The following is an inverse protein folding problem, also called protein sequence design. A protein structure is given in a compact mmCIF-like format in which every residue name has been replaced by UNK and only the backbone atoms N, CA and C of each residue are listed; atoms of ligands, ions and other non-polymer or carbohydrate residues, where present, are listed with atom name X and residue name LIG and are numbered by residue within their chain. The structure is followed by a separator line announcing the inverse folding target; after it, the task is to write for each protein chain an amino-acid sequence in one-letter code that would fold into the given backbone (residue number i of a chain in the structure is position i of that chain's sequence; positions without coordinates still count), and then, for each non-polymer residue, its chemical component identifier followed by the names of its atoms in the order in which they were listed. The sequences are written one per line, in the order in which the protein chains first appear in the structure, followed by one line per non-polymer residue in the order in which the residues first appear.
data_IF_077144497963
#
_entry.id   IF_077144497963
#
_cell.length_a   1.000
_cell.length_b   1.000
_cell.length_c   1.000
_cell.angle_alpha   90.00
_cell.angle_beta   90.00
_cell.angle_gamma   90.00
#
_symmetry.space_group_name_H-M   'P 1'
#
loop_
_entity.id
_entity.type
_entity.pdbx_description
1 polymer ?
#
# COMPACT_ATOMS: atom_id res chain seq x y z
N UNK A 1 -3.66 16.64 49.92
CA UNK A 1 -3.16 15.80 49.81
C UNK A 1 -2.29 15.51 48.21
N UNK A 2 -1.46 16.33 48.35
CA UNK A 2 -0.47 16.51 47.12
C UNK A 2 -0.92 17.57 46.03
N UNK A 3 -0.89 18.40 46.36
CA UNK A 3 -1.17 19.65 45.34
C UNK A 3 0.08 19.91 43.95
N UNK A 4 0.87 18.89 44.36
CA UNK A 4 1.94 18.76 43.21
C UNK A 4 1.77 17.98 41.90
N UNK A 5 0.64 17.88 41.80
CA UNK A 5 -0.06 16.75 40.36
C UNK A 5 -1.09 17.52 39.42
N UNK A 6 0.50 18.16 38.42
CA UNK A 6 0.02 18.49 37.07
C UNK A 6 -0.25 17.84 35.87
N UNK A 7 0.20 16.64 35.65
CA UNK A 7 0.07 15.88 34.68
C UNK A 7 -1.18 14.87 34.89
N UNK A 8 -1.84 14.69 34.52
CA UNK A 8 -3.36 14.39 34.12
C UNK A 8 -4.14 13.62 33.18
N UNK A 9 -4.84 13.66 32.52
CA UNK A 9 -5.33 13.10 31.04
C UNK A 9 -4.52 12.95 30.05
N UNK A 10 -4.67 11.96 29.71
CA UNK A 10 -3.28 11.49 28.52
C UNK A 10 -2.12 11.59 28.87
N UNK A 11 -1.59 11.64 30.29
CA UNK A 11 -0.40 12.33 30.24
C UNK A 11 -0.04 13.61 30.21
N UNK A 12 -0.90 14.53 29.64
CA UNK A 12 -0.76 15.65 29.38
C UNK A 12 -0.97 16.88 30.74
N UNK A 13 -0.06 17.92 30.78
CA UNK A 13 -0.21 18.85 32.28
C UNK A 13 -1.37 19.44 31.89
N UNK A 14 -2.25 19.66 32.81
CA UNK A 14 -3.36 20.62 33.21
C UNK A 14 -3.22 22.06 34.18
N UNK A 15 -3.53 23.23 33.10
CA UNK A 15 -3.00 24.15 33.90
C UNK A 15 -3.94 24.82 34.45
N UNK A 16 -3.29 26.31 35.04
CA UNK A 16 -4.52 26.49 36.01
C UNK A 16 -5.84 27.09 34.79
N UNK A 17 -6.08 27.57 33.94
CA UNK A 17 -7.32 27.54 33.18
C UNK A 17 -8.23 26.40 33.38
N UNK A 18 -7.71 25.57 33.41
CA UNK A 18 -8.22 23.97 33.28
C UNK A 18 -8.21 23.41 31.94
N UNK A 19 -7.77 23.99 31.10
CA UNK A 19 -6.88 23.71 29.86
C UNK A 19 -5.48 22.69 29.87
N UNK A 20 -5.70 21.60 28.92
CA UNK A 20 -4.72 20.60 28.92
C UNK A 20 -3.61 20.92 27.82
N UNK A 21 -2.39 21.35 27.61
CA UNK A 21 -1.36 21.47 27.07
C UNK A 21 -1.08 20.35 26.33
N UNK A 22 -1.20 20.30 24.89
CA UNK A 22 -0.87 19.05 24.05
C UNK A 22 0.80 18.97 23.39
N UNK A 23 1.27 20.43 23.18
CA UNK A 23 2.29 20.98 22.56
C UNK A 23 1.97 22.03 21.39
N UNK A 24 1.10 21.41 20.53
CA UNK A 24 1.13 22.38 19.38
C UNK A 24 -0.50 22.66 19.60
N UNK A 25 -1.48 22.18 20.40
CA UNK A 25 -2.90 23.00 20.80
C UNK A 25 -2.84 22.71 22.32
N UNK A 26 -3.95 23.18 22.87
CA UNK A 26 -4.94 23.46 23.85
C UNK A 26 -5.98 22.62 23.71
N UNK A 27 -6.44 21.57 24.58
CA UNK A 27 -7.49 20.80 24.28
C UNK A 27 -8.71 21.43 25.83
N UNK A 28 -9.80 21.51 25.38
CA UNK A 28 -10.56 22.30 26.19
C UNK A 28 -11.51 20.60 26.62
N UNK A 29 -11.58 20.37 27.96
CA UNK A 29 -12.00 18.81 28.39
C UNK A 29 -13.28 19.19 28.45
N UNK A 30 -14.15 20.05 29.01
CA UNK A 30 -15.41 20.22 29.07
C UNK A 30 -16.42 20.79 28.04
N UNK A 31 -15.67 20.93 26.63
CA UNK A 31 -16.28 21.30 25.33
C UNK A 31 -15.97 20.10 24.46
N UNK A 32 -15.22 19.02 25.01
CA UNK A 32 -14.49 17.93 23.93
C UNK A 32 -13.92 18.26 22.88
N UNK A 33 -12.98 19.10 22.63
CA UNK A 33 -12.42 19.92 21.47
C UNK A 33 -11.34 20.68 21.69
N UNK A 34 -10.93 20.98 20.55
CA UNK A 34 -9.10 21.41 20.87
C UNK A 34 -9.66 23.09 20.46
N UNK A 35 -9.06 24.27 20.99
CA UNK A 35 -8.99 25.76 21.16
C UNK A 35 -8.56 26.41 19.52
N UNK A 36 -7.79 25.69 19.26
CA UNK A 36 -7.44 26.21 18.10
C UNK A 36 -7.91 25.31 17.35
N UNK A 37 -7.60 25.30 15.31
CA UNK A 37 -7.59 24.94 14.15
C UNK A 37 -6.69 23.78 14.26
N UNK A 38 -6.36 22.66 13.84
CA UNK A 38 -5.56 21.91 13.24
C UNK A 38 -4.31 22.33 12.66
N UNK A 39 -3.12 22.71 13.00
CA UNK A 39 -1.35 23.31 11.92
C UNK A 39 -1.49 21.95 11.28
N UNK A 40 -1.52 21.31 11.19
CA UNK A 40 -1.98 19.99 10.26
C UNK A 40 -2.77 19.70 8.96
N UNK A 41 -3.70 20.81 9.42
CA UNK A 41 -4.74 20.93 8.10
C UNK A 41 -5.66 19.71 8.11
N UNK A 42 -5.88 19.06 7.04
CA UNK A 42 -7.05 18.29 7.08
C UNK A 42 -6.26 17.03 7.28
N UNK A 43 -5.41 16.65 7.75
CA UNK A 43 -4.84 15.31 7.82
C UNK A 43 -5.59 14.30 8.60
N UNK A 44 -6.20 14.59 9.68
CA UNK A 44 -7.00 14.16 10.80
C UNK A 44 -8.24 14.14 10.06
N UNK A 45 -9.12 14.54 9.17
CA UNK A 45 -10.27 15.23 9.08
C UNK A 45 -10.53 16.52 8.75
N UNK A 46 -11.66 16.66 7.76
CA UNK A 46 -12.63 17.91 7.48
C UNK A 46 -12.40 19.12 8.73
N UNK A 47 -12.77 18.23 9.99
CA UNK A 47 -13.55 19.19 10.97
C UNK A 47 -11.87 19.34 11.85
N UNK A 48 -11.51 20.63 11.73
CA UNK A 48 -9.70 20.75 12.25
C UNK A 48 -10.06 21.39 14.25
N UNK A 49 -11.17 20.88 14.53
CA UNK A 49 -11.03 21.54 15.92
C UNK A 49 -11.78 19.97 17.09
N UNK A 50 -11.94 19.04 15.96
CA UNK A 50 -12.17 17.37 16.55
C UNK A 50 -11.27 17.15 17.40
N UNK A 51 -11.13 16.77 18.67
CA UNK A 51 -10.53 15.65 19.78
C UNK A 51 -10.27 14.10 19.19
N UNK A 52 -9.69 13.91 18.80
CA UNK A 52 -9.47 12.31 18.69
C UNK A 52 -10.41 11.42 18.10
N UNK A 53 -11.17 11.94 16.80
CA UNK A 53 -12.37 11.36 16.22
C UNK A 53 -13.36 11.31 16.82
N UNK A 54 -13.65 12.10 17.71
CA UNK A 54 -14.73 11.74 18.61
C UNK A 54 -14.76 10.09 19.48
N UNK A 55 -13.27 9.86 19.36
CA UNK A 55 -13.38 8.61 20.13
C UNK A 55 -12.02 8.24 21.12
N UNK A 56 -12.50 9.31 22.35
CA UNK A 56 -11.31 9.66 23.48
C UNK A 56 -11.26 8.08 24.48
N UNK A 57 -11.85 7.09 24.12
CA UNK A 57 -11.26 5.61 24.58
C UNK A 57 -10.56 4.88 24.64
N UNK A 58 -10.58 4.94 23.07
CA UNK A 58 -9.46 4.11 22.22
C UNK A 58 -8.45 4.85 21.62
N UNK A 59 -8.43 6.19 21.39
CA UNK A 59 -7.43 6.76 20.76
C UNK A 59 -7.07 8.22 21.83
N UNK A 60 -5.51 8.50 21.23
CA UNK A 60 -4.85 9.77 21.76
C UNK A 60 -4.27 10.48 21.26
N UNK A 61 -4.25 11.60 21.34
CA UNK A 61 -3.35 12.53 20.46
C UNK A 61 -2.04 13.09 20.96
N UNK A 62 -1.05 12.89 20.54
CA UNK A 62 0.35 12.45 20.98
C UNK A 62 0.83 14.21 21.51
N UNK A 63 0.62 15.21 20.38
CA UNK A 63 1.18 16.65 20.63
C UNK A 63 -0.07 17.64 19.87
N UNK A 64 -0.98 17.20 19.76
CA UNK A 64 -2.20 18.28 19.22
C UNK A 64 -2.02 18.76 17.79
N UNK A 65 -1.45 17.42 17.25
CA UNK A 65 -1.65 17.48 15.86
C UNK A 65 -2.48 16.02 14.91
N UNK A 66 -1.80 15.15 15.28
CA UNK A 66 -2.40 13.59 14.68
C UNK A 66 -2.92 12.80 16.05
N UNK A 67 -4.15 12.47 15.52
CA UNK A 67 -4.77 10.88 16.61
C UNK A 67 -4.47 10.01 16.17
N UNK A 68 -3.76 8.87 17.36
CA UNK A 68 -3.06 8.03 17.20
C UNK A 68 -3.80 7.17 18.32
N UNK A 69 -4.02 5.48 18.19
CA UNK A 69 -4.57 4.54 19.19
C UNK A 69 -3.89 4.93 20.82
N UNK A 70 -4.74 4.28 21.61
CA UNK A 70 -4.30 4.55 22.69
C UNK A 70 -3.87 3.18 22.93
N UNK A 71 -2.30 2.90 23.16
CA UNK A 71 -1.60 1.43 23.33
C UNK A 71 -2.38 0.88 24.93
N UNK A 72 -3.71 0.61 24.92
CA UNK A 72 -4.19 -0.24 25.66
C UNK A 72 -3.75 -1.74 25.27
N UNK A 73 -3.09 -2.35 25.65
CA UNK A 73 -2.78 -3.54 25.44
C UNK A 73 -3.83 -4.78 25.31
N UNK A 74 -4.94 -4.15 24.72
CA UNK A 74 -6.00 -5.31 24.27
C UNK A 74 -5.22 -5.86 22.48
N UNK A 75 -5.10 -7.04 22.64
CA UNK A 75 -4.75 -7.48 21.69
C UNK A 75 -5.59 -7.20 20.29
N UNK A 76 -5.20 -6.63 19.62
CA UNK A 76 -5.78 -6.27 18.60
C UNK A 76 -5.72 -7.22 17.63
N UNK A 77 -7.40 -8.52 17.87
CA UNK A 77 -7.68 -9.02 16.47
C UNK A 77 -8.67 -7.25 16.04
N UNK A 78 -7.42 -7.06 15.07
CA UNK A 78 -8.41 -5.99 13.97
C UNK A 78 -9.10 -6.96 13.42
N UNK A 79 -10.91 -6.80 13.40
CA UNK A 79 -11.17 -7.56 12.58
C UNK A 79 -10.96 -7.04 11.40
N UNK A 80 -10.30 -7.28 10.33
CA UNK A 80 -10.20 -7.10 8.86
C UNK A 80 -12.00 -6.44 8.42
N UNK A 81 -12.04 -5.44 8.54
CA UNK A 81 -13.31 -5.22 8.32
C UNK A 81 -13.92 -5.57 6.79
N UNK A 82 -12.42 -5.30 5.75
CA UNK A 82 -12.61 -5.48 4.60
C UNK A 82 -13.01 -7.51 4.13
N UNK A 83 -12.11 -8.12 4.73
CA UNK A 83 -12.52 -9.37 4.83
C UNK A 83 -13.63 -10.10 5.67
N UNK A 84 -14.03 -9.33 6.58
CA UNK A 84 -15.63 -9.32 7.01
C UNK A 84 -16.71 -8.78 5.98
N UNK A 85 -16.28 -7.78 5.08
CA UNK A 85 -17.20 -7.37 4.18
C UNK A 85 -17.53 -8.54 2.95
N UNK A 86 -16.05 -9.29 2.72
CA UNK A 86 -15.60 -9.84 1.93
C UNK A 86 -16.35 -10.96 2.09
N UNK A 87 -16.46 -11.61 3.17
CA UNK A 87 -17.43 -12.72 3.79
C UNK A 87 -18.63 -12.86 3.59
N UNK A 88 -19.78 -11.61 3.41
CA UNK A 88 -20.84 -11.06 3.53
C UNK A 88 -21.68 -10.70 2.74
N UNK A 89 -20.67 -10.69 1.61
CA UNK A 89 -21.41 -9.52 0.00
C UNK A 89 -21.10 -10.79 -0.98
N UNK A 90 -22.34 -11.47 -1.36
CA UNK A 90 -22.39 -12.94 -2.23
C UNK A 90 -21.98 -11.76 -3.63
N UNK A 91 -22.01 -10.96 -4.02
CA UNK A 91 -21.31 -10.69 -5.29
C UNK A 91 -19.47 -10.13 -5.00
N UNK A 92 -18.95 -9.68 -3.79
CA UNK A 92 -17.56 -9.59 -4.08
C UNK A 92 -17.18 -10.57 -4.28
N UNK A 93 -17.73 -12.10 -3.35
CA UNK A 93 -17.29 -13.69 -3.06
C UNK A 93 -17.30 -13.85 -4.59
N UNK A 94 -18.06 -13.55 -5.86
CA UNK A 94 -18.75 -13.71 -6.83
C UNK A 94 -17.00 -13.40 -7.83
N UNK A 95 -16.59 -12.01 -8.01
CA UNK A 95 -16.41 -11.74 -8.56
C UNK A 95 -15.07 -11.45 -8.18
N UNK A 96 -14.28 -12.43 -6.66
CA UNK A 96 -12.76 -13.03 -6.24
C UNK A 96 -13.11 -14.13 -6.70
N UNK A 97 -13.63 -15.28 -6.69
CA UNK A 97 -13.48 -16.36 -7.21
C UNK A 97 -13.59 -16.00 -9.05
N UNK A 98 -14.03 -14.90 -9.82
CA UNK A 98 -13.88 -15.37 -11.16
C UNK A 98 -12.01 -14.34 -11.99
N UNK A 99 -11.94 -13.40 -10.29
CA UNK A 99 -10.98 -13.10 -10.40
C UNK A 99 -9.35 -14.03 -10.17
N UNK A 100 -9.74 -15.31 -9.22
CA UNK A 100 -8.77 -15.78 -9.08
C UNK A 100 -8.97 -17.22 -10.64
N UNK A 101 -9.98 -17.51 -10.90
CA UNK A 101 -9.85 -18.27 -12.37
C UNK A 101 -9.20 -17.47 -13.34
N UNK A 102 -9.38 -16.35 -13.08
CA UNK A 102 -8.31 -15.28 -14.38
C UNK A 102 -6.82 -15.20 -13.71
N UNK A 103 -6.78 -15.10 -12.59
CA UNK A 103 -5.27 -15.67 -12.28
C UNK A 103 -4.73 -16.94 -12.77
N UNK A 104 -5.51 -17.57 -12.37
CA UNK A 104 -5.64 -19.34 -12.64
C UNK A 104 -4.97 -19.87 -14.97
N UNK A 105 -5.94 -18.86 -15.11
CA UNK A 105 -5.97 -18.83 -16.70
C UNK A 105 -4.40 -18.43 -17.34
N UNK A 106 -3.98 -17.25 -16.39
CA UNK A 106 -2.25 -16.69 -16.68
C UNK A 106 -1.31 -17.86 -16.32
N UNK A 107 -1.56 -18.71 -15.39
CA UNK A 107 -0.61 -19.37 -14.59
C UNK A 107 -0.08 -20.73 -15.68
N UNK A 108 -1.65 -21.26 -16.12
CA UNK A 108 -1.92 -22.44 -16.82
C UNK A 108 -1.13 -22.17 -18.03
N UNK A 109 -1.76 -20.76 -18.68
CA UNK A 109 -1.25 -20.42 -20.12
C UNK A 109 0.27 -20.26 -20.17
N UNK A 110 1.15 -19.80 -18.55
CA UNK A 110 2.79 -20.27 -18.49
C UNK A 110 3.10 -21.54 -18.57
N UNK A 111 2.39 -22.09 -17.97
CA UNK A 111 2.69 -23.68 -17.76
C UNK A 111 2.69 -24.34 -19.34
N UNK A 112 1.96 -23.84 -19.97
CA UNK A 112 1.40 -24.69 -21.50
C UNK A 112 2.85 -23.87 -22.34
N UNK A 113 3.31 -22.67 -22.61
CA UNK A 113 3.91 -21.87 -23.43
C UNK A 113 5.40 -23.00 -22.75
N UNK A 114 6.09 -22.97 -21.36
CA UNK A 114 6.67 -23.82 -21.03
C UNK A 114 7.11 -24.93 -21.88
N UNK A 115 5.95 -25.49 -21.49
CA UNK A 115 6.12 -27.29 -22.37
C UNK A 115 6.25 -27.24 -23.95
N UNK A 116 5.60 -26.22 -24.67
CA UNK A 116 6.09 -25.41 -25.89
C UNK A 116 7.23 -25.69 -26.30
N UNK A 117 7.63 -24.57 -25.30
CA UNK A 117 8.84 -24.10 -25.56
C UNK A 117 10.12 -24.72 -24.89
N UNK A 118 10.01 -25.98 -24.40
CA UNK A 118 11.10 -26.95 -23.60
C UNK A 118 11.04 -27.85 -25.34
N UNK A 119 10.33 -28.17 -26.05
CA UNK A 119 10.09 -29.10 -27.53
C UNK A 119 10.72 -28.52 -28.65
N UNK A 120 11.15 -26.91 -28.27
CA UNK A 120 12.28 -25.92 -29.28
C UNK A 120 13.57 -26.13 -29.05
N UNK A 121 14.36 -26.37 -30.46
CA UNK A 121 15.55 -25.44 -30.18
C UNK A 121 16.02 -24.38 -29.74
N UNK A 122 17.06 -24.06 -28.86
CA UNK A 122 17.49 -22.67 -28.27
C UNK A 122 17.18 -21.91 -28.94
N UNK A 123 17.95 -21.57 -30.39
CA UNK A 123 17.47 -20.45 -31.47
C UNK A 123 16.05 -20.32 -31.40
N UNK A 124 15.53 -21.26 -32.24
CA UNK A 124 13.65 -20.96 -32.22
C UNK A 124 12.89 -20.40 -30.96
N UNK A 125 13.30 -21.33 -29.75
CA UNK A 125 12.79 -21.39 -28.07
C UNK A 125 13.10 -20.00 -27.75
N UNK A 126 14.26 -19.00 -28.04
CA UNK A 126 14.17 -17.63 -27.52
C UNK A 126 13.49 -16.61 -28.28
N UNK A 127 13.58 -17.14 -29.97
CA UNK A 127 12.70 -15.95 -30.41
C UNK A 127 11.02 -16.64 -30.13
N UNK A 128 10.75 -17.35 -30.30
CA UNK A 128 8.91 -17.84 -29.67
C UNK A 128 8.48 -17.19 -28.36
N UNK A 129 9.61 -17.44 -27.53
CA UNK A 129 9.64 -17.03 -25.86
C UNK A 129 9.30 -15.59 -26.27
N UNK A 130 9.55 -14.91 -26.58
CA UNK A 130 9.62 -12.98 -26.82
C UNK A 130 8.19 -13.03 -27.16
N UNK A 131 7.46 -13.49 -28.31
CA UNK A 131 6.01 -13.48 -28.34
C UNK A 131 4.94 -13.79 -27.45
N UNK A 132 5.59 -14.55 -26.84
CA UNK A 132 4.82 -15.24 -25.72
C UNK A 132 4.46 -14.11 -24.62
N UNK A 133 2.85 -14.17 -24.28
CA UNK A 133 2.77 -12.85 -23.51
C UNK A 133 2.92 -12.99 -21.99
N UNK A 134 2.87 -14.64 -21.40
CA UNK A 134 3.22 -15.37 -20.25
C UNK A 134 4.17 -16.26 -20.56
N UNK A 135 5.14 -16.92 -19.95
CA UNK A 135 5.86 -17.83 -19.69
C UNK A 135 6.70 -18.05 -18.19
N UNK A 136 6.88 -19.26 -17.66
CA UNK A 136 7.58 -19.32 -16.28
C UNK A 136 8.61 -18.16 -15.96
N UNK A 137 9.54 -17.85 -17.02
CA UNK A 137 10.67 -16.86 -16.57
C UNK A 137 9.80 -15.18 -16.40
N UNK A 138 9.54 -15.17 -17.32
CA UNK A 138 8.13 -13.28 -17.80
C UNK A 138 7.71 -13.54 -16.35
N UNK A 139 6.67 -14.07 -15.95
CA UNK A 139 6.54 -14.48 -14.74
C UNK A 139 7.23 -14.10 -13.24
N UNK A 140 8.55 -14.55 -13.36
CA UNK A 140 9.23 -14.28 -12.48
C UNK A 140 9.31 -12.90 -12.49
N UNK A 141 9.29 -11.97 -13.42
CA UNK A 141 9.78 -10.96 -13.37
C UNK A 141 8.20 -9.93 -12.62
N UNK A 142 6.64 -10.34 -12.74
CA UNK A 142 5.86 -10.40 -13.17
C UNK A 142 5.23 -11.02 -11.31
N UNK A 143 5.77 -10.22 -10.19
CA UNK A 143 5.65 -10.40 -8.94
C UNK A 143 3.73 -10.99 -8.64
N UNK A 144 2.56 -10.08 -9.47
CA UNK A 144 1.49 -9.93 -8.74
C UNK A 144 0.51 -9.68 -10.03
N UNK A 145 -0.55 -10.45 -9.84
CA UNK A 145 -1.71 -10.37 -10.82
C UNK A 145 -2.76 -9.04 -9.53
N UNK A 146 -3.47 -7.90 -10.50
CA UNK A 146 -4.47 -7.55 -10.09
C UNK A 146 -5.50 -7.31 -10.93
N UNK A 147 -6.74 -7.12 -9.96
CA UNK A 147 -7.85 -6.63 -10.99
C UNK A 147 -8.90 -5.61 -10.16
N UNK A 148 -9.87 -5.37 -10.55
CA UNK A 148 -10.94 -4.89 -9.63
C UNK A 148 -12.34 -5.53 -10.11
N UNK A 149 -13.35 -4.53 -9.06
CA UNK A 149 -14.99 -4.33 -9.28
C UNK A 149 -14.85 -3.33 -8.66
N UNK A 150 -15.27 -2.39 -9.57
CA UNK A 150 -16.32 -1.05 -9.14
C UNK A 150 -17.94 -1.02 -9.00
N UNK A 151 -18.78 -0.74 -8.04
CA UNK A 151 -19.76 -1.07 -7.62
C UNK A 151 -20.91 0.28 -7.65
N UNK A 152 -21.15 0.75 -8.69
CA UNK A 152 -21.84 1.83 -8.53
C UNK A 152 -23.13 2.05 -7.66
N UNK A 153 -22.84 3.06 -7.30
CA UNK A 153 -24.34 3.04 -6.21
C UNK A 153 -25.65 3.61 -6.11
N UNK A 154 -25.75 3.96 -7.92
CA UNK A 154 -26.87 4.14 -8.62
C UNK A 154 -27.84 2.76 -8.97
N UNK A 155 -29.04 3.07 -8.65
CA UNK A 155 -29.75 1.82 -9.19
C UNK A 155 -30.06 1.73 -10.54
N UNK A 156 -29.60 0.35 -11.27
CA UNK A 156 -29.33 0.30 -12.69
C UNK A 156 -28.20 0.01 -13.47
N UNK A 157 -27.11 0.39 -12.37
CA UNK A 157 -25.67 0.70 -13.20
C UNK A 157 -24.81 -1.05 -12.94
N UNK A 158 -24.68 -1.49 -14.27
CA UNK A 158 -24.19 -3.11 -13.83
C UNK A 158 -22.60 -2.91 -13.87
N UNK A 159 -22.11 -3.75 -12.76
CA UNK A 159 -20.75 -3.88 -11.75
C UNK A 159 -19.77 -3.44 -12.92
N UNK A 160 -18.91 -2.88 -12.74
CA UNK A 160 -17.40 -3.31 -13.50
C UNK A 160 -16.44 -3.66 -13.02
N UNK A 161 -16.22 -5.28 -13.86
CA UNK A 161 -15.25 -5.78 -13.38
C UNK A 161 -13.56 -5.52 -14.47
N UNK A 162 -12.77 -5.47 -14.28
CA UNK A 162 -11.34 -5.98 -15.03
C UNK A 162 -10.18 -6.62 -14.01
N UNK A 163 -9.77 -7.82 -15.15
CA UNK A 163 -8.17 -7.65 -14.72
C UNK A 163 -6.95 -7.83 -15.48
N UNK A 164 -6.05 -8.61 -15.05
CA UNK A 164 -4.96 -8.56 -16.18
C UNK A 164 -4.03 -7.82 -15.84
N UNK A 165 -3.47 -6.74 -14.99
CA UNK A 165 -3.11 -5.84 -14.54
C UNK A 165 -2.11 -6.76 -13.57
N UNK A 166 -0.46 -6.75 -14.26
CA UNK A 166 0.52 -7.32 -13.56
C UNK A 166 1.44 -6.38 -14.00
N UNK A 167 2.40 -6.74 -12.75
CA UNK A 167 3.66 -5.36 -12.64
C UNK A 167 4.22 -4.49 -13.93
N UNK A 168 4.56 -3.55 -14.15
CA UNK A 168 5.38 -3.39 -14.84
C UNK A 168 6.84 -3.42 -14.73
N UNK A 169 7.81 -3.76 -16.04
CA UNK A 169 8.87 -3.96 -15.84
C UNK A 169 9.62 -3.08 -14.87
N UNK A 170 11.01 -3.49 -13.63
CA UNK A 170 11.89 -2.61 -13.27
C UNK A 170 12.55 -3.01 -12.69
N UNK A 171 13.97 -2.76 -12.62
CA UNK A 171 14.98 -3.22 -11.93
C UNK A 171 15.58 -2.90 -10.92
N UNK A 172 15.83 -3.28 -9.55
CA UNK A 172 16.73 -2.31 -8.68
C UNK A 172 18.16 -2.93 -8.14
N UNK A 173 18.52 -3.80 -9.56
CA UNK A 173 19.93 -4.31 -9.81
C UNK A 173 21.18 -3.21 -9.65
N UNK A 174 22.51 -3.51 -8.85
CA UNK A 174 23.19 -2.83 -8.77
C UNK A 174 24.19 -2.89 -10.79
N UNK A 175 23.46 -3.79 -11.57
CA UNK A 175 24.23 -3.32 -12.99
C UNK A 175 22.81 -2.55 -13.56
N UNK A 176 21.50 -2.79 -13.13
CA UNK A 176 20.82 -1.81 -14.14
C UNK A 176 19.56 -1.23 -12.88
N UNK A 177 20.31 -0.48 -12.07
CA UNK A 177 19.08 0.52 -11.05
C UNK A 177 18.28 1.32 -11.96
N UNK A 178 17.31 1.36 -11.51
CA UNK A 178 16.14 2.04 -12.00
C UNK A 178 16.54 3.54 -12.08
N UNK A 179 16.32 4.33 -13.63
CA UNK A 179 16.37 5.66 -13.56
C UNK A 179 16.41 6.30 -12.23
N UNK A 180 16.85 7.85 -11.87
CA UNK A 180 16.14 8.10 -10.62
C UNK A 180 16.68 7.87 -9.44
N UNK A 181 17.67 6.51 -9.18
CA UNK A 181 17.34 5.52 -7.72
C UNK A 181 19.00 5.11 -7.66
N UNK A 182 19.15 5.92 -6.57
CA UNK A 182 20.22 4.97 -6.14
C UNK A 182 20.42 3.85 -5.05
N UNK A 183 21.03 2.34 -4.80
CA UNK A 183 21.03 1.80 -4.11
C UNK A 183 22.12 2.30 -2.99
N UNK A 184 21.07 1.69 -2.04
CA UNK A 184 21.69 2.08 -0.24
C UNK A 184 21.86 1.28 -0.09
N UNK A 185 23.25 0.29 -0.11
CA UNK A 185 23.42 -1.28 1.13
C UNK A 185 23.83 -1.14 2.18
N UNK A 186 22.61 -0.96 3.31
CA UNK A 186 22.92 -0.55 4.53
C UNK A 186 23.01 -2.58 5.18
N UNK A 187 24.32 -2.59 5.83
CA UNK A 187 24.62 -3.61 6.63
C UNK A 187 23.95 -3.11 7.70
N UNK A 188 22.56 -3.38 7.59
CA UNK A 188 21.64 -3.37 8.70
C UNK A 188 21.81 -4.19 9.61
N UNK A 189 22.83 -4.07 11.03
CA UNK A 189 22.99 -4.85 12.49
C UNK A 189 21.71 -5.01 12.82
N UNK A 190 20.95 -5.94 12.74
CA UNK A 190 19.64 -6.37 13.15
C UNK A 190 19.00 -6.04 14.74
N UNK A 191 18.27 -5.56 14.28
CA UNK A 191 16.66 -5.49 15.33
C UNK A 191 15.82 -5.87 14.32
N UNK A 192 15.46 -7.13 14.01
CA UNK A 192 13.97 -7.44 13.13
C UNK A 192 13.14 -8.10 14.35
N UNK A 193 12.90 -7.98 15.08
CA UNK A 193 11.92 -8.16 15.94
C UNK A 193 10.53 -7.66 15.38
N UNK A 194 9.73 -8.39 15.34
CA UNK A 194 8.74 -8.06 14.49
C UNK A 194 7.80 -8.25 13.20
N UNK A 195 8.62 -9.17 12.76
CA UNK A 195 7.95 -10.51 11.38
C UNK A 195 7.08 -11.47 12.53
N UNK A 196 5.91 -11.88 12.59
CA UNK A 196 5.76 -12.55 13.43
C UNK A 196 6.67 -14.21 13.96
N UNK A 197 6.95 -14.88 14.72
CA UNK A 197 7.88 -15.51 15.60
C UNK A 197 7.10 -17.13 15.19
N UNK A 198 5.50 -16.97 14.89
CA UNK A 198 5.24 -18.51 14.87
C UNK A 198 5.87 -19.17 13.38
N UNK A 199 5.69 -18.71 12.56
CA UNK A 199 6.08 -19.61 11.11
C UNK A 199 7.53 -19.71 10.76
N UNK A 200 7.93 -19.49 11.46
CA UNK A 200 9.70 -19.66 11.41
C UNK A 200 10.12 -21.05 11.41
N UNK A 201 9.30 -21.69 12.44
CA UNK A 201 9.26 -23.35 13.22
C UNK A 201 8.98 -24.32 11.92
N UNK A 202 8.67 -23.96 10.53
CA UNK A 202 8.13 -25.20 9.89
C UNK A 202 9.35 -24.92 7.91
N UNK A 203 10.12 -24.41 8.27
CA UNK A 203 10.59 -24.52 7.03
C UNK A 203 11.80 -24.17 6.97
N UNK A 204 12.60 -25.12 7.04
CA UNK A 204 14.11 -25.42 6.46
C UNK A 204 15.05 -24.88 5.32
N UNK A 205 14.09 -24.58 4.67
CA UNK A 205 14.25 -24.51 3.01
C UNK A 205 14.52 -22.94 2.11
N UNK A 206 13.61 -21.96 3.07
CA UNK A 206 13.73 -20.83 2.97
C UNK A 206 14.28 -19.65 4.12
N UNK A 207 15.23 -19.41 3.51
CA UNK A 207 15.35 -17.93 4.43
C UNK A 207 15.98 -16.90 3.61
N UNK A 208 15.02 -15.72 3.82
CA UNK A 208 15.19 -14.59 2.70
C UNK A 208 16.59 -14.19 3.20
N UNK A 209 17.38 -13.65 1.96
CA UNK A 209 18.45 -12.84 2.38
C UNK A 209 18.27 -12.13 3.24
N UNK A 210 18.73 -11.65 4.19
CA UNK A 210 18.74 -10.80 5.13
C UNK A 210 19.07 -9.21 5.13
N UNK A 211 19.53 -8.60 3.67
CA UNK A 211 19.74 -7.43 3.20
C UNK A 211 19.61 -7.46 1.79
N UNK A 212 18.28 -7.06 1.65
CA UNK A 212 17.75 -6.75 0.11
C UNK A 212 18.33 -4.38 0.26
N UNK A 213 18.68 -4.51 1.29
CA UNK A 213 19.09 -2.77 1.12
C UNK A 213 18.07 -2.39 1.07
N UNK A 214 18.24 -0.49 0.64
CA UNK A 214 17.14 0.26 0.39
C UNK A 214 17.43 1.07 -0.75
N UNK A 215 16.75 1.67 -1.65
CA UNK A 215 16.79 2.70 -2.34
C UNK A 215 16.35 3.74 -2.71
N UNK A 216 17.33 4.78 -3.03
CA UNK A 216 17.05 6.23 -2.38
C UNK A 216 16.62 7.04 -4.14
N UNK A 217 15.55 7.95 -3.87
CA UNK A 217 14.79 8.30 -5.31
C UNK A 217 16.16 9.69 -5.01
N UNK A 218 16.97 9.59 -5.61
CA UNK A 218 17.69 11.12 -5.72
C UNK A 218 16.98 12.00 -6.59
N UNK A 219 16.66 11.45 -7.73
CA UNK A 219 15.99 12.52 -9.02
C UNK A 219 14.15 12.06 -9.18
N UNK A 220 13.33 12.54 -8.38
CA UNK A 220 11.89 12.50 -8.70
C UNK A 220 11.64 12.13 -9.63
N UNK A 221 11.82 13.43 -10.67
CA UNK A 221 11.20 13.48 -12.14
C UNK A 221 12.15 12.50 -12.85
N UNK A 222 13.27 12.38 -12.79
CA UNK A 222 13.63 11.31 -13.89
C UNK A 222 12.58 9.78 -13.51
N UNK A 223 12.72 9.62 -12.13
CA UNK A 223 11.68 8.24 -11.26
C UNK A 223 10.62 8.26 -11.95
N UNK A 224 10.00 9.42 -12.00
CA UNK A 224 8.68 9.64 -12.79
C UNK A 224 8.39 9.46 -14.13
N UNK A 225 9.40 10.05 -14.80
CA UNK A 225 9.24 10.18 -16.32
C UNK A 225 9.42 8.96 -16.56
N UNK A 226 9.94 8.09 -16.05
CA UNK A 226 10.60 6.50 -15.94
C UNK A 226 9.19 5.75 -15.77
N UNK A 227 8.55 5.89 -15.12
CA UNK A 227 7.23 5.46 -14.46
C UNK A 227 6.33 5.83 -15.80
N UNK A 228 6.35 6.94 -16.29
CA UNK A 228 5.43 7.45 -17.31
C UNK A 228 5.57 6.91 -18.70
N UNK A 229 6.98 6.47 -18.78
CA UNK A 229 7.20 5.89 -20.07
C UNK A 229 7.01 4.14 -20.17
N UNK A 230 6.39 3.72 -18.99
CA UNK A 230 6.63 1.78 -18.82
C UNK A 230 5.34 2.22 -18.98
N UNK A 231 4.35 3.18 -18.09
CA UNK A 231 2.56 3.18 -18.63
C UNK A 231 2.46 3.03 -19.87
N UNK A 232 2.87 4.37 -20.46
CA UNK A 232 2.79 4.35 -21.93
C UNK A 232 3.07 3.27 -22.47
N UNK A 233 3.82 2.43 -22.75
CA UNK A 233 4.86 1.13 -23.22
C UNK A 233 3.82 -0.24 -22.92
N UNK A 234 2.48 0.30 -21.91
CA UNK A 234 1.91 -0.96 -21.39
C UNK A 234 0.71 -0.50 -22.08
N UNK A 235 0.53 0.60 -22.95
CA UNK A 235 -0.58 1.29 -23.41
C UNK A 235 -2.05 1.50 -22.55
N UNK A 236 -0.88 2.46 -21.53
CA UNK A 236 -2.28 3.37 -20.55
C UNK A 236 -1.09 4.25 -20.03
N UNK A 237 -1.72 5.47 -19.83
CA UNK A 237 -1.37 6.84 -19.42
C UNK A 237 -1.25 6.74 -17.78
N UNK A 238 -0.04 6.77 -17.40
CA UNK A 238 -0.12 7.37 -15.48
C UNK A 238 -1.00 8.60 -15.11
N UNK A 239 -2.05 8.63 -14.87
CA UNK A 239 -3.23 9.77 -14.14
C UNK A 239 -2.18 10.65 -13.36
N UNK A 240 -2.70 11.78 -13.64
CA UNK A 240 -1.96 12.76 -12.80
C UNK A 240 -1.64 12.71 -11.18
N UNK A 241 -3.19 12.19 -10.56
CA UNK A 241 -4.37 11.80 -9.32
C UNK A 241 -2.90 10.61 -8.88
N UNK A 242 -2.46 9.53 -9.64
CA UNK A 242 -1.41 8.46 -9.08
C UNK A 242 -0.30 9.19 -9.22
N UNK A 243 0.04 9.71 -9.94
CA UNK A 243 1.34 10.45 -10.06
C UNK A 243 1.81 11.15 -8.20
N UNK A 244 0.59 12.31 -8.42
CA UNK A 244 0.56 12.86 -7.07
C UNK A 244 0.81 12.06 -5.56
N UNK A 245 0.07 11.05 -6.17
CA UNK A 245 -0.20 10.33 -5.02
C UNK A 245 1.26 9.04 -4.68
N UNK A 246 2.26 8.97 -5.65
CA UNK A 246 3.08 8.56 -5.95
C UNK A 246 4.57 9.54 -5.21
N UNK A 247 4.11 10.81 -5.87
CA UNK A 247 5.50 11.48 -5.24
C UNK A 247 5.17 12.17 -3.84
N UNK A 248 3.82 12.21 -3.29
CA UNK A 248 3.48 12.35 -1.90
C UNK A 248 4.19 11.11 -1.03
N UNK A 249 4.29 9.56 -1.37
CA UNK A 249 4.15 8.84 -0.41
C UNK A 249 5.78 8.60 -0.94
N UNK A 250 6.86 8.86 -1.79
CA UNK A 250 7.83 9.31 -1.74
C UNK A 250 8.72 10.52 -1.01
N UNK A 251 8.15 11.59 -0.95
CA UNK A 251 8.23 12.71 0.32
C UNK A 251 7.88 12.51 1.59
N UNK A 252 7.11 11.49 1.68
CA UNK A 252 6.65 11.10 3.32
C UNK A 252 7.76 10.04 4.02
N UNK A 253 8.50 9.48 2.96
CA UNK A 253 9.37 8.22 3.19
C UNK A 253 10.81 9.10 3.22
N UNK A 254 10.81 10.04 3.19
CA UNK A 254 12.13 10.53 2.61
C UNK A 254 12.95 10.54 1.89
N UNK A 255 12.06 10.10 0.01
CA UNK A 255 12.58 9.47 -0.68
C UNK A 255 13.08 8.23 -0.41
N UNK A 256 13.61 7.22 0.70
CA UNK A 256 14.09 6.16 0.77
C UNK A 256 12.65 4.63 1.20
N UNK A 257 12.69 3.61 0.31
CA UNK A 257 12.32 2.80 0.12
C UNK A 257 12.76 1.80 0.20
N UNK A 258 12.18 0.36 1.00
CA UNK A 258 12.78 -1.14 1.12
C UNK A 258 12.89 -1.30 -0.33
N UNK A 259 13.73 -1.96 -0.68
CA UNK A 259 13.82 -2.68 -2.32
C UNK A 259 13.77 -3.90 -2.41
N UNK A 260 13.13 -4.43 -1.23
CA UNK A 260 12.27 -5.94 -1.22
C UNK A 260 11.22 -5.84 -1.79
N UNK A 261 10.29 -4.51 -1.59
CA UNK A 261 9.11 -4.55 -2.04
C UNK A 261 8.87 -3.90 -3.28
N UNK A 262 10.02 -3.94 -4.19
CA UNK A 262 10.30 -3.71 -5.53
C UNK A 262 10.21 -1.61 -5.95
N UNK A 263 9.30 -1.51 -6.92
CA UNK A 263 9.81 -0.12 -7.25
C UNK A 263 8.05 0.88 -7.10
N UNK A 264 8.02 1.26 -6.56
CA UNK A 264 6.46 2.07 -5.74
C UNK A 264 6.01 2.56 -7.21
N UNK A 265 4.86 2.16 -7.54
CA UNK A 265 4.26 2.77 -8.95
C UNK A 265 4.16 1.90 -9.71
N UNK A 266 4.84 0.98 -9.92
CA UNK A 266 4.77 0.20 -10.89
C UNK A 266 4.23 -1.12 -10.75
N UNK A 267 3.23 -1.36 -9.39
CA UNK A 267 2.91 -2.29 -9.19
C UNK A 267 1.82 -2.63 -10.16
N UNK A 268 0.88 -3.76 -9.97
CA UNK A 268 -0.23 -4.02 -10.60
C UNK A 268 -1.58 -3.75 -9.72
N UNK A 269 -1.42 -3.74 -8.78
CA UNK A 269 -2.40 -2.94 -7.98
C UNK A 269 -3.05 -1.39 -8.10
N UNK A 270 -1.53 -0.83 -8.37
CA UNK A 270 -1.07 0.59 -8.49
C UNK A 270 -1.62 0.71 -9.89
N UNK A 271 -1.38 0.24 -10.66
CA UNK A 271 -2.10 -0.06 -11.99
C UNK A 271 -3.84 -0.29 -12.13
N UNK A 272 -4.40 -1.26 -11.37
CA UNK A 272 -6.03 -1.45 -11.57
C UNK A 272 -5.86 0.03 -10.89
N UNK A 273 -5.86 0.81 -9.93
CA UNK A 273 -6.00 2.19 -9.43
C UNK A 273 -5.80 2.95 -10.22
N UNK A 274 -4.82 3.24 -10.80
CA UNK A 274 -4.42 4.07 -11.74
C UNK A 274 -5.86 3.70 -13.11
N UNK A 275 -6.12 2.42 -13.29
CA UNK A 275 -6.87 2.75 -14.44
C UNK A 275 -8.88 3.06 -14.21
N UNK A 276 -9.21 2.68 -12.40
CA UNK A 276 -10.30 3.12 -12.13
C UNK A 276 -9.96 4.81 -12.18
N UNK A 277 -9.39 5.27 -11.31
CA UNK A 277 -9.19 6.40 -12.28
C UNK A 277 -9.25 7.20 -13.27
N UNK A 278 -8.83 6.92 -14.05
CA UNK A 278 -8.60 6.88 -15.71
C UNK A 278 -10.11 6.77 -16.49
N UNK A 279 -11.15 6.34 -16.36
CA UNK A 279 -12.22 6.01 -16.27
C UNK A 279 -13.22 7.13 -15.92
N UNK A 280 -12.82 8.37 -15.31
CA UNK A 280 -13.48 9.97 -15.31
C UNK A 280 -13.31 10.83 -15.68
N UNK A 281 -13.86 11.24 -16.43
CA UNK A 281 -13.98 12.70 -17.16
C UNK A 281 -13.82 13.92 -16.10
N UNK A 282 -14.10 13.43 -15.24
CA UNK A 282 -14.24 14.94 -13.98
C UNK A 282 -13.85 14.41 -12.55
N UNK A 283 -13.24 15.30 -11.86
CA UNK A 283 -12.59 15.08 -10.76
C UNK A 283 -13.66 14.99 -9.31
N UNK A 284 -14.25 15.92 -9.92
CA UNK A 284 -15.97 15.16 -8.76
C UNK A 284 -16.33 14.22 -8.27
N UNK A 285 -16.09 13.34 -9.32
CA UNK A 285 -16.80 11.79 -9.12
C UNK A 285 -15.88 10.41 -9.15
N UNK A 286 -14.19 10.96 -9.05
CA UNK A 286 -13.27 10.03 -8.44
C UNK A 286 -13.51 9.88 -7.32
N UNK A 287 -13.69 10.09 -6.06
CA UNK A 287 -13.95 9.90 -5.03
C UNK A 287 -14.72 9.12 -4.54
N UNK A 288 -16.19 9.06 -4.87
CA UNK A 288 -17.31 8.21 -4.89
C UNK A 288 -17.26 6.92 -5.70
N UNK A 289 -15.99 6.91 -6.42
CA UNK A 289 -16.22 5.43 -7.10
C UNK A 289 -14.81 5.14 -6.19
N UNK A 290 -13.52 5.60 -6.10
CA UNK A 290 -13.15 4.38 -5.44
C UNK A 290 -13.27 4.57 -4.41
N UNK A 291 -14.55 4.72 -3.88
CA UNK A 291 -15.20 4.14 -2.17
C UNK A 291 -16.12 3.04 -3.03
N UNK A 292 -16.59 2.95 -3.80
CA UNK A 292 -17.16 1.91 -4.98
C UNK A 292 -16.19 0.71 -5.33
N UNK A 293 -14.82 0.92 -5.69
CA UNK A 293 -13.87 0.17 -6.11
C UNK A 293 -13.38 -1.19 -4.91
N UNK A 294 -13.15 -1.65 -5.52
CA UNK A 294 -12.75 -3.10 -4.39
C UNK A 294 -11.70 -3.54 -5.71
N UNK A 295 -10.11 -3.56 -5.37
CA UNK A 295 -8.83 -4.07 -5.73
C UNK A 295 -8.70 -5.72 -5.31
N UNK A 296 -8.18 -6.44 -6.19
CA UNK A 296 -8.06 -7.92 -6.23
C UNK A 296 -6.50 -8.08 -6.28
N UNK A 297 -5.57 -8.70 -5.40
CA UNK A 297 -4.47 -9.13 -5.69
C UNK A 297 -3.56 -10.28 -5.45
N UNK A 298 -3.75 -11.08 -6.46
CA UNK A 298 -2.77 -12.46 -6.60
C UNK A 298 -1.14 -13.01 -6.69
N UNK A 299 -0.76 -13.79 -6.32
CA UNK A 299 0.61 -13.64 -6.27
C UNK A 299 0.71 -15.11 -7.77
N UNK A 300 1.49 -14.70 -8.64
CA UNK A 300 2.11 -15.44 -9.85
C UNK A 300 3.36 -16.03 -9.79
N UNK A 301 3.80 -15.69 -8.66
CA UNK A 301 5.03 -16.38 -8.14
C UNK A 301 5.09 -17.18 -6.64
N UNK A 302 5.44 -17.52 -6.77
CA UNK A 302 6.03 -18.47 -4.84
C UNK A 302 4.96 -19.07 -4.68
N UNK A 303 3.83 -18.78 -3.54
CA UNK A 303 2.69 -19.38 -3.53
C UNK A 303 1.24 -18.89 -4.54
N UNK A 304 1.75 -19.50 -5.51
CA UNK A 304 1.05 -19.29 -6.68
C UNK A 304 -0.74 -18.96 -6.21
N UNK A 305 -1.46 -18.37 -7.28
CA UNK A 305 -2.85 -18.15 -7.11
C UNK A 305 -3.63 -17.68 -5.77
N UNK A 306 -2.71 -17.38 -4.93
CA UNK A 306 -2.86 -17.19 -3.27
C UNK A 306 -3.09 -15.05 -3.41
N UNK A 307 -3.87 -14.82 -2.13
CA UNK A 307 -4.16 -13.43 -2.17
C UNK A 307 -3.09 -13.11 -1.75
N UNK A 308 -2.52 -11.70 -2.17
CA UNK A 308 -1.41 -10.89 -2.48
C UNK A 308 -1.83 -9.65 -1.45
N UNK A 309 -1.26 -9.00 0.10
CA UNK A 309 -1.67 -7.96 0.12
C UNK A 309 -0.71 -6.69 -0.58
N UNK A 310 -1.40 -5.72 -0.73
CA UNK A 310 -0.53 -4.63 -1.04
C UNK A 310 0.70 -4.04 -0.31
N UNK A 311 2.40 -4.11 -1.01
CA UNK A 311 3.14 -3.78 -0.32
C UNK A 311 3.43 -2.48 0.37
N UNK A 312 4.50 -2.71 1.22
CA UNK A 312 4.95 -1.26 1.41
C UNK A 312 5.26 -0.06 0.89
N UNK A 313 5.92 -0.05 -0.26
CA UNK A 313 6.12 0.69 -1.53
C UNK A 313 5.00 1.72 -2.01
N UNK A 314 3.36 0.65 -2.15
CA UNK A 314 2.47 0.77 -2.53
C UNK A 314 1.22 1.36 -1.69
N UNK A 315 1.27 1.28 -0.26
CA UNK A 315 1.03 1.10 0.97
C UNK A 315 0.07 2.98 1.41
N UNK A 316 1.40 3.77 0.73
CA UNK A 316 0.71 5.59 0.74
C UNK A 316 0.33 6.05 -0.78
N UNK A 317 0.55 4.78 -1.85
CA UNK A 317 -0.17 5.30 -3.31
C UNK A 317 -1.23 4.94 -3.01
N UNK A 318 -1.63 3.82 -2.49
CA UNK A 318 -3.49 3.30 -2.15
C UNK A 318 -3.83 3.30 -0.80
N UNK A 319 -3.51 4.32 -0.55
CA UNK A 319 -3.88 5.02 1.11
C UNK A 319 -5.38 5.63 0.71
N UNK A 320 -5.91 5.56 -0.17
CA UNK A 320 -7.59 6.88 -0.12
C UNK A 320 -8.92 5.73 0.06
N UNK A 321 -9.73 5.92 -0.68
CA UNK A 321 -11.09 5.52 -0.33
C UNK A 321 -11.66 4.46 -0.89
N UNK A 322 -9.99 3.70 -1.59
CA UNK A 322 -10.15 2.08 -2.01
C UNK A 322 -10.36 1.12 -1.44
N UNK A 323 -10.85 0.05 -1.53
CA UNK A 323 -11.04 -1.19 -0.62
C UNK A 323 -9.91 -1.93 -1.53
N UNK A 324 -8.82 -2.52 -0.84
CA UNK A 324 -7.90 -3.47 -1.08
C UNK A 324 -8.27 -4.59 -0.60
N UNK A 325 -8.70 -5.70 -1.35
CA UNK A 325 -9.60 -6.42 -0.48
C UNK A 325 -8.96 -8.04 -0.07
N UNK A 326 -7.77 -7.89 -0.67
CA UNK A 326 -6.64 -8.66 -0.20
C UNK A 326 -5.50 -8.38 0.97
N UNK A 327 -5.88 -7.20 1.43
CA UNK A 327 -5.43 -6.46 2.28
C UNK A 327 -4.21 -5.50 2.35
N UNK A 328 -3.74 -4.96 3.40
CA UNK A 328 -1.83 -4.22 3.24
C UNK A 328 -1.46 -4.36 4.32
N UNK A 329 -0.18 -4.83 3.56
CA UNK A 329 0.88 -5.06 4.85
C UNK A 329 0.97 -3.95 5.81
N UNK A 330 0.31 -4.42 6.76
CA UNK A 330 0.22 -3.43 8.37
C UNK A 330 1.55 -3.42 8.98
N UNK A 331 2.28 -2.35 8.79
CA UNK A 331 3.37 -1.85 9.42
C UNK A 331 3.66 -0.21 9.67
N UNK A 332 3.27 0.54 10.03
CA UNK A 332 3.67 1.66 9.84
C UNK A 332 5.29 1.74 10.93
N UNK A 333 6.62 1.76 10.08
CA UNK A 333 7.55 2.53 10.84
C UNK A 333 7.96 3.64 9.92
N UNK A 334 7.81 4.68 10.68
CA UNK A 334 8.18 6.20 9.85
C UNK A 334 9.70 5.13 10.19
N UNK A 335 10.58 6.10 9.34
CA UNK A 335 12.47 5.79 9.41
C UNK A 335 12.17 6.72 10.32
N UNK A 336 12.23 6.43 11.72
CA UNK A 336 12.89 7.48 12.90
C UNK A 336 14.40 6.85 12.41
N UNK A 337 15.14 8.32 11.52
CA UNK A 337 16.84 8.34 12.06
C UNK A 337 16.93 8.91 13.70
N UNK A 338 17.36 7.47 14.00
CA UNK A 338 18.22 7.94 15.40
C UNK A 338 19.38 8.52 15.13
N UNK A 339 19.37 10.12 15.12
CA UNK A 339 20.36 10.79 15.61
C UNK A 339 20.07 12.13 15.01
N UNK A 340 19.45 13.08 15.22
CA UNK A 340 19.95 14.27 15.90
C UNK A 340 20.08 14.98 17.24
N UNK A 341 21.03 15.20 17.86
CA UNK A 341 21.65 15.52 18.98
C UNK A 341 20.68 15.82 20.23
#
# INVERSE_FOLDING_TARGET
GADYKTVRYSGKERDATGLYYYGYRYYQPWAGRWLGADPAGTADGLNLFRMVRNNPVSMKDNDGRVTEWLDLAYPHKSFNVVALMYKNNPMLKLYHRIFTQETKKILDEAEINESSLKKLKPNKRQKTSRDMKYTKTKLKNYAAHAGFLNVPSGSGETPRFKSGFVNLPGSLSNKNTFPGVRLIDEKVKRRFEEYSPEKLKESTKWRPETSLGYYHVENVDIFISEIKKLYAASGSELHEVVERRIRNHLASNNNILPRMAGIAGLHAEVQALNHIISMTDTEARVASKLSSSYIYTQRLVGARNEDFPACHNCSGIINGLENIMTGRVEGHTRLIRRKSI
#
